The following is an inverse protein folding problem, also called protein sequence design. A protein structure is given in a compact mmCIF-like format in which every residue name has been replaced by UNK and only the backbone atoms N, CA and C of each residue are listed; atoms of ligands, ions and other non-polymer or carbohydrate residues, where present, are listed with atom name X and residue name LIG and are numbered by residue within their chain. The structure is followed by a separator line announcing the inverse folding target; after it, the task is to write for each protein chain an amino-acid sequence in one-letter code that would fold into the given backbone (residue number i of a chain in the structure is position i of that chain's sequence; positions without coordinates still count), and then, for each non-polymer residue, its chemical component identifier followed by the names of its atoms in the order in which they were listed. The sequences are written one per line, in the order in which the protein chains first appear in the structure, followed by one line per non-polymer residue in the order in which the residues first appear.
data_IF_269443707922
#
_entry.id   IF_269443707922
#
_cell.length_a   1.000
_cell.length_b   1.000
_cell.length_c   1.000
_cell.angle_alpha   90.00
_cell.angle_beta   90.00
_cell.angle_gamma   90.00
#
_symmetry.space_group_name_H-M   'P 1'
#
loop_
_entity.id
_entity.type
_entity.pdbx_description
1 polymer ?
#
# COMPACT_ATOMS: atom_id res chain seq x y z
N UNK A 1 1.96 -31.60 -57.51
CA UNK A 1 1.23 -31.65 -56.30
C UNK A 1 2.18 -31.59 -54.96
N UNK A 2 3.00 -32.52 -54.57
CA UNK A 2 3.59 -32.68 -53.51
C UNK A 2 4.67 -30.90 -52.99
N UNK A 3 4.95 -30.56 -53.58
CA UNK A 3 5.57 -29.04 -53.89
C UNK A 3 4.96 -28.05 -53.60
N UNK A 4 3.82 -27.98 -53.91
CA UNK A 4 2.77 -26.75 -53.92
C UNK A 4 2.04 -26.66 -52.88
N UNK A 5 1.85 -28.20 -52.15
CA UNK A 5 1.23 -28.48 -51.24
C UNK A 5 2.05 -27.73 -49.75
N UNK A 6 3.51 -28.47 -50.08
CA UNK A 6 4.74 -28.12 -49.20
C UNK A 6 4.51 -26.27 -48.95
N UNK A 7 4.74 -25.50 -50.10
CA UNK A 7 4.51 -24.52 -50.05
C UNK A 7 3.62 -23.71 -49.60
N UNK A 8 2.50 -23.90 -49.90
CA UNK A 8 1.29 -23.29 -49.10
C UNK A 8 1.33 -23.72 -47.46
N UNK A 9 1.44 -25.07 -47.00
CA UNK A 9 1.24 -25.43 -45.67
C UNK A 9 2.53 -24.52 -44.83
N UNK A 10 3.75 -24.40 -45.79
CA UNK A 10 5.04 -23.66 -44.74
C UNK A 10 4.46 -21.73 -45.30
N UNK A 11 3.52 -21.48 -45.65
CA UNK A 11 3.42 -20.26 -46.10
C UNK A 11 2.39 -19.79 -44.54
N UNK A 12 1.38 -20.60 -45.14
CA UNK A 12 0.58 -20.47 -43.73
C UNK A 12 1.17 -20.29 -42.20
N UNK A 13 1.88 -21.44 -41.80
CA UNK A 13 2.18 -21.72 -40.64
C UNK A 13 3.14 -20.73 -40.65
N UNK A 14 3.86 -20.01 -41.29
CA UNK A 14 5.13 -18.49 -41.12
C UNK A 14 4.37 -17.72 -40.86
N UNK A 15 2.98 -17.41 -41.42
CA UNK A 15 2.14 -16.39 -41.38
C UNK A 15 1.16 -16.25 -39.87
N UNK A 16 0.82 -17.68 -39.85
CA UNK A 16 0.50 -17.70 -38.49
C UNK A 16 0.99 -17.97 -37.34
N UNK A 17 2.30 -18.10 -37.46
CA UNK A 17 3.82 -17.73 -36.27
C UNK A 17 4.18 -16.36 -36.85
N UNK A 18 3.99 -15.39 -37.18
CA UNK A 18 4.00 -14.18 -37.23
C UNK A 18 2.72 -13.26 -36.64
N UNK A 19 2.15 -13.80 -37.13
CA UNK A 19 0.57 -13.30 -36.35
C UNK A 19 0.61 -13.56 -34.89
N UNK A 20 0.99 -14.56 -33.87
CA UNK A 20 1.86 -15.06 -32.94
C UNK A 20 2.34 -13.94 -32.39
N UNK A 21 3.31 -13.75 -32.82
CA UNK A 21 4.37 -12.59 -32.60
C UNK A 21 4.53 -11.60 -32.08
N UNK A 22 3.71 -11.17 -33.31
CA UNK A 22 2.60 -9.63 -32.89
C UNK A 22 2.14 -9.48 -32.63
N UNK A 23 1.09 -10.32 -32.25
CA UNK A 23 0.07 -10.40 -30.71
C UNK A 23 0.79 -10.49 -29.48
N UNK A 24 1.52 -11.59 -29.23
CA UNK A 24 2.61 -11.39 -27.91
C UNK A 24 3.47 -9.78 -28.10
N UNK A 25 4.07 -9.50 -28.77
CA UNK A 25 5.07 -8.33 -29.00
C UNK A 25 3.62 -6.99 -28.53
N UNK A 26 2.52 -6.99 -29.25
CA UNK A 26 1.79 -5.88 -28.73
C UNK A 26 0.98 -6.13 -27.50
N UNK A 27 0.94 -6.95 -26.95
CA UNK A 27 0.61 -7.01 -25.75
C UNK A 27 1.53 -7.00 -24.60
N UNK A 28 2.89 -7.68 -24.51
CA UNK A 28 4.18 -6.89 -24.04
C UNK A 28 3.94 -5.68 -23.83
N UNK A 29 4.09 -5.00 -25.34
CA UNK A 29 4.61 -3.21 -25.24
C UNK A 29 3.39 -2.71 -24.61
N UNK A 30 2.06 -3.32 -24.33
CA UNK A 30 0.35 -2.69 -23.88
C UNK A 30 0.66 -2.99 -21.80
N UNK A 31 0.81 -4.26 -21.85
CA UNK A 31 1.08 -4.77 -20.30
C UNK A 31 2.09 -4.12 -19.61
N UNK A 32 3.51 -3.45 -20.67
CA UNK A 32 4.90 -2.61 -20.14
C UNK A 32 4.06 -1.07 -20.07
N UNK A 33 3.40 -0.69 -20.50
CA UNK A 33 2.56 0.74 -20.71
C UNK A 33 1.69 0.72 -19.51
N UNK A 34 0.66 -0.11 -19.37
CA UNK A 34 0.22 -0.36 -18.28
C UNK A 34 0.81 -0.59 -16.79
N UNK A 35 1.77 -1.14 -16.77
CA UNK A 35 2.07 -1.13 -15.65
C UNK A 35 3.79 0.07 -14.86
N UNK A 36 3.73 0.60 -16.39
CA UNK A 36 4.36 1.96 -16.11
C UNK A 36 3.51 3.05 -15.48
N UNK A 37 2.28 3.24 -16.07
CA UNK A 37 0.59 4.02 -15.82
C UNK A 37 0.79 3.83 -14.47
N UNK A 38 0.83 2.40 -13.69
CA UNK A 38 0.29 2.50 -12.64
C UNK A 38 0.98 2.29 -11.56
N UNK A 39 2.46 2.16 -11.96
CA UNK A 39 3.42 1.80 -10.98
C UNK A 39 4.84 2.98 -10.77
N UNK A 40 4.63 3.27 -11.96
CA UNK A 40 5.43 4.87 -12.31
C UNK A 40 5.81 5.59 -11.55
N UNK A 41 6.96 6.62 -10.37
CA UNK A 41 6.93 7.70 -9.85
C UNK A 41 6.72 8.56 -10.66
N UNK A 42 5.12 9.55 -10.73
CA UNK A 42 5.07 10.59 -11.04
C UNK A 42 4.48 10.76 -12.22
N UNK A 43 3.71 9.52 -12.86
CA UNK A 43 3.09 8.73 -14.06
C UNK A 43 1.67 10.10 -14.33
N UNK A 44 1.17 9.90 -13.44
CA UNK A 44 0.12 11.32 -13.40
C UNK A 44 -0.88 11.40 -13.41
N UNK A 45 -0.76 10.07 -12.32
CA UNK A 45 -2.73 9.25 -12.06
C UNK A 45 -2.63 8.19 -11.70
N UNK A 46 -3.23 7.49 -10.57
CA UNK A 46 -4.35 6.43 -10.42
C UNK A 46 -5.31 5.92 -11.83
N UNK A 47 -4.88 5.14 -12.59
CA UNK A 47 -5.37 4.67 -13.22
C UNK A 47 -6.73 3.53 -13.06
N UNK A 48 -6.38 3.17 -11.18
CA UNK A 48 -7.28 2.92 -11.00
C UNK A 48 -8.78 3.92 -10.44
N UNK A 49 -8.25 5.03 -10.02
CA UNK A 49 -9.11 6.03 -9.59
C UNK A 49 -10.55 5.90 -10.19
N UNK A 50 -11.83 6.08 -9.52
CA UNK A 50 -12.91 6.86 -10.74
C UNK A 50 -12.36 8.62 -10.84
N UNK A 51 -12.58 8.66 -11.66
CA UNK A 51 -12.50 10.32 -12.35
C UNK A 51 -12.36 11.34 -11.40
N UNK A 52 -13.74 11.23 -10.50
CA UNK A 52 -13.82 11.86 -9.60
C UNK A 52 -12.67 11.92 -8.59
N UNK A 53 -11.95 10.89 -8.13
CA UNK A 53 -10.78 10.88 -6.67
C UNK A 53 -9.76 11.33 -7.83
N UNK A 54 -9.64 11.06 -9.22
CA UNK A 54 -8.15 11.03 -10.06
C UNK A 54 -8.74 12.55 -9.71
N UNK A 55 -9.14 13.44 -10.04
CA UNK A 55 -9.54 15.00 -10.04
C UNK A 55 -9.22 15.47 -8.54
N UNK A 56 -9.39 14.48 -7.72
CA UNK A 56 -9.53 15.32 -6.40
C UNK A 56 -7.95 15.13 -5.85
N UNK A 57 -7.31 13.89 -6.28
CA UNK A 57 -5.91 13.64 -6.32
C UNK A 57 -4.94 14.76 -7.16
N UNK A 58 -5.73 15.12 -7.85
CA UNK A 58 -4.64 15.87 -8.97
C UNK A 58 -5.35 17.64 -9.22
N UNK A 59 -5.94 17.85 -7.86
CA UNK A 59 -6.49 19.35 -7.73
C UNK A 59 -5.22 20.18 -7.13
N UNK A 60 -5.14 21.38 -7.67
CA UNK A 60 -3.98 22.27 -6.82
C UNK A 60 -4.38 23.04 -5.65
N UNK A 61 -5.91 22.59 -5.15
CA UNK A 61 -6.44 23.29 -4.49
C UNK A 61 -6.59 22.09 -3.11
N UNK A 62 -5.89 21.32 -3.21
CA UNK A 62 -5.79 20.47 -2.20
C UNK A 62 -4.95 20.89 -1.08
N UNK A 63 -5.03 21.18 0.00
CA UNK A 63 -4.12 21.35 0.90
C UNK A 63 -3.87 20.63 1.45
N UNK A 64 -2.54 19.60 1.40
CA UNK A 64 -1.53 19.31 2.16
C UNK A 64 -1.38 19.65 3.46
N UNK A 65 -1.61 18.63 4.32
CA UNK A 65 -1.80 19.24 6.17
C UNK A 65 -0.65 19.96 6.47
N UNK A 66 -0.88 20.54 7.01
CA UNK A 66 0.55 21.08 7.98
C UNK A 66 1.35 20.73 8.43
N UNK A 67 2.89 20.82 8.58
CA UNK A 67 3.20 20.07 9.08
C UNK A 67 3.40 20.57 10.84
N UNK A 68 3.10 19.42 11.63
CA UNK A 68 2.78 19.76 12.96
C UNK A 68 3.96 20.48 13.89
N UNK A 69 3.54 21.09 14.52
CA UNK A 69 4.00 22.27 15.51
C UNK A 69 5.17 21.34 16.84
N UNK A 70 5.32 20.16 16.13
CA UNK A 70 5.95 19.40 17.52
C UNK A 70 7.81 19.61 17.06
N UNK A 71 8.62 19.37 18.04
CA UNK A 71 10.19 18.92 17.97
C UNK A 71 10.20 17.64 17.12
N UNK A 72 10.68 18.03 15.46
CA UNK A 72 11.06 17.20 14.71
C UNK A 72 12.51 16.95 14.35
N UNK A 73 13.00 15.71 13.23
CA UNK A 73 13.93 15.57 12.84
C UNK A 73 13.85 14.56 12.04
N UNK A 74 14.55 14.75 10.47
CA UNK A 74 14.45 13.94 9.55
C UNK A 74 15.17 13.24 9.72
N UNK A 75 14.92 11.61 9.50
CA UNK A 75 15.69 10.19 9.34
C UNK A 75 15.96 9.79 7.94
N UNK A 76 17.01 9.21 7.61
CA UNK A 76 17.08 8.67 6.51
C UNK A 76 17.67 7.16 6.70
N UNK A 77 17.13 6.14 6.05
CA UNK A 77 17.63 4.49 6.10
C UNK A 77 18.16 4.13 4.48
N UNK A 78 18.39 3.00 4.45
CA UNK A 78 19.04 2.53 3.43
C UNK A 78 18.44 1.20 3.31
N UNK A 79 17.53 1.06 1.94
CA UNK A 79 16.63 -0.20 1.87
C UNK A 79 17.41 -0.96 1.93
N UNK A 80 16.78 -2.14 1.31
CA UNK A 80 17.42 -4.05 1.27
C UNK A 80 18.24 -3.92 -0.14
N UNK A 81 17.27 -2.84 -1.48
CA UNK A 81 17.80 -2.51 -2.56
C UNK A 81 19.08 -1.22 -2.83
N UNK A 82 19.03 -0.45 -1.59
CA UNK A 82 20.03 0.31 -1.76
C UNK A 82 19.48 1.79 -2.17
N UNK A 83 17.93 2.01 -1.93
CA UNK A 83 17.34 3.66 -2.13
C UNK A 83 17.79 4.14 -0.59
N UNK A 84 18.05 5.35 -0.44
CA UNK A 84 17.87 6.52 0.03
C UNK A 84 16.18 6.60 0.23
N UNK A 85 15.81 6.01 1.53
CA UNK A 85 14.56 6.37 2.23
C UNK A 85 14.53 7.90 3.32
N UNK A 86 13.73 8.42 3.32
CA UNK A 86 13.34 9.36 3.99
C UNK A 86 12.03 9.37 4.53
N UNK A 87 12.01 9.95 6.17
CA UNK A 87 11.06 10.23 7.17
C UNK A 87 11.11 11.16 7.45
N UNK A 88 10.00 11.64 8.20
CA UNK A 88 9.87 12.61 9.82
C UNK A 88 9.74 11.75 11.04
N UNK A 89 10.71 12.08 11.77
CA UNK A 89 10.15 11.80 13.10
C UNK A 89 9.35 12.81 14.19
N UNK A 90 8.77 12.80 15.02
CA UNK A 90 7.91 13.75 15.32
C UNK A 90 8.09 13.28 17.38
N UNK A 91 8.42 14.08 18.11
CA UNK A 91 8.37 13.24 19.33
C UNK A 91 7.80 14.60 20.15
N UNK A 92 6.80 13.54 21.35
CA UNK A 92 6.07 13.83 22.46
C UNK A 92 6.53 14.96 23.43
N UNK A 93 5.83 16.04 24.01
CA UNK A 93 6.25 16.76 25.37
C UNK A 93 7.18 16.18 26.36
N UNK A 94 6.39 14.92 26.62
CA UNK A 94 7.24 13.91 27.64
C UNK A 94 7.93 12.73 27.11
N UNK A 95 8.48 12.33 27.96
CA UNK A 95 9.53 10.98 27.35
C UNK A 95 8.25 9.82 27.65
N UNK A 96 8.57 9.05 26.56
CA UNK A 96 7.46 7.81 25.94
C UNK A 96 8.77 6.80 25.38
N UNK A 97 8.09 5.81 25.43
CA UNK A 97 8.01 4.18 24.78
C UNK A 97 7.01 4.32 23.60
N UNK A 98 6.38 4.94 23.64
CA UNK A 98 4.86 4.70 22.68
C UNK A 98 5.07 5.32 21.02
N UNK A 99 5.12 4.32 20.35
CA UNK A 99 5.65 4.74 18.87
C UNK A 99 4.72 4.23 17.99
N UNK A 100 4.55 5.26 16.69
CA UNK A 100 3.34 4.65 15.45
C UNK A 100 4.04 5.39 14.45
N UNK A 101 4.19 4.15 13.71
CA UNK A 101 4.84 4.42 11.79
C UNK A 101 3.33 4.67 11.07
N UNK A 102 3.30 5.61 10.83
CA UNK A 102 1.96 6.60 9.70
C UNK A 102 2.33 6.58 8.29
N UNK A 103 1.75 5.07 7.32
CA UNK A 103 2.11 4.92 6.45
C UNK A 103 1.10 5.87 5.37
N UNK A 104 1.33 6.21 4.33
CA UNK A 104 0.50 7.04 3.43
C UNK A 104 0.14 6.14 2.53
N UNK A 105 -0.89 6.48 1.67
CA UNK A 105 -1.50 6.41 0.24
C UNK A 105 -1.02 5.87 -1.03
N UNK A 106 -1.49 5.08 -2.20
CA UNK A 106 -1.02 5.56 -3.06
C UNK A 106 -0.81 6.83 -3.71
N UNK A 107 0.18 7.23 -4.49
CA UNK A 107 0.70 8.46 -5.45
C UNK A 107 0.84 9.74 -4.41
N UNK A 108 0.72 8.98 -2.60
CA UNK A 108 0.59 10.73 -1.73
C UNK A 108 2.20 10.22 -0.99
N UNK A 109 2.48 11.21 0.18
CA UNK A 109 3.82 11.45 0.70
C UNK A 109 3.61 11.16 2.28
N UNK A 110 4.34 11.60 2.76
CA UNK A 110 4.46 11.51 4.08
C UNK A 110 3.47 12.66 4.70
N UNK A 111 3.80 14.01 4.16
CA UNK A 111 2.69 14.75 4.57
C UNK A 111 1.88 14.57 4.44
N UNK A 112 0.91 13.73 4.03
CA UNK A 112 -1.00 13.41 3.88
C UNK A 112 -1.00 12.52 5.49
N UNK A 113 0.36 12.16 6.19
CA UNK A 113 -0.02 11.02 7.22
C UNK A 113 0.10 12.26 8.46
N UNK A 114 0.62 13.63 7.90
CA UNK A 114 0.78 15.03 9.55
C UNK A 114 -0.37 14.88 9.68
N UNK A 115 -1.61 14.60 9.24
CA UNK A 115 -3.26 15.19 9.13
C UNK A 115 -3.45 14.01 10.36
N UNK A 116 -2.98 12.98 10.28
CA UNK A 116 -2.67 12.00 11.61
C UNK A 116 -1.92 12.01 12.46
N UNK A 117 -0.85 12.87 12.48
CA UNK A 117 0.73 13.08 13.34
C UNK A 117 0.11 13.81 14.64
N UNK A 118 -0.70 14.88 14.27
CA UNK A 118 -0.59 15.76 15.12
C UNK A 118 -1.52 15.13 16.60
N UNK A 119 -2.72 14.60 16.61
CA UNK A 119 -3.47 13.34 17.01
C UNK A 119 -2.35 12.66 18.33
N UNK A 120 -1.56 12.04 17.25
CA UNK A 120 -0.64 10.59 18.09
C UNK A 120 0.12 11.57 19.09
N UNK A 121 0.75 12.41 18.62
CA UNK A 121 1.76 13.40 19.63
C UNK A 121 1.26 13.76 20.65
N UNK A 122 -0.23 14.62 20.37
CA UNK A 122 -0.65 15.02 21.74
C UNK A 122 -1.23 14.29 22.64
N UNK A 123 -1.01 12.76 22.02
CA UNK A 123 -1.77 11.63 22.85
C UNK A 123 -0.37 10.79 23.42
N UNK A 124 0.92 12.02 23.24
CA UNK A 124 2.16 10.97 23.76
C UNK A 124 2.62 10.00 23.29
N UNK A 125 2.48 10.08 21.48
CA UNK A 125 3.21 8.85 20.86
C UNK A 125 4.85 10.20 20.17
N UNK A 126 5.79 8.77 20.13
CA UNK A 126 6.61 9.37 18.98
C UNK A 126 5.92 9.10 18.04
N UNK A 127 6.20 9.36 16.78
CA UNK A 127 5.49 9.55 15.70
C UNK A 127 6.61 9.73 14.29
N UNK A 128 6.71 8.35 13.53
CA UNK A 128 7.52 8.61 12.26
C UNK A 128 6.66 8.23 11.40
N UNK A 129 6.77 9.46 10.52
CA UNK A 129 6.02 9.63 8.57
C UNK A 129 7.01 8.77 7.52
N UNK A 130 7.46 7.96 7.49
CA UNK A 130 8.38 7.65 6.05
C UNK A 130 7.59 8.16 4.67
N UNK A 131 8.31 8.70 3.79
CA UNK A 131 8.36 8.37 2.50
C UNK A 131 8.13 6.82 2.24
N UNK A 132 7.00 6.53 2.00
CA UNK A 132 7.49 5.05 1.00
C UNK A 132 8.11 5.39 -0.33
N UNK A 133 9.03 4.21 -0.86
CA UNK A 133 9.51 4.17 -2.05
C UNK A 133 9.07 4.46 -3.00
N UNK A 134 9.60 5.20 -3.95
CA UNK A 134 9.61 6.55 -4.91
C UNK A 134 8.23 7.27 -4.59
N UNK A 135 8.17 7.85 -3.67
CA UNK A 135 7.34 8.94 -2.96
C UNK A 135 8.00 9.92 -2.10
N UNK A 136 7.17 11.42 -2.61
CA UNK A 136 8.04 12.10 -1.64
C UNK A 136 9.66 12.33 -1.90
N UNK A 137 10.35 12.22 -0.48
CA UNK A 137 11.57 12.58 -0.87
C UNK A 137 12.53 10.98 -0.72
N UNK A 138 11.75 10.06 -0.65
CA UNK A 138 12.57 8.68 -0.78
C UNK A 138 12.86 8.35 -2.43
N UNK A 139 14.12 7.74 -2.42
CA UNK A 139 14.30 7.23 -3.76
C UNK A 139 12.94 6.21 -4.20
N UNK A 140 13.58 5.54 -5.35
CA UNK A 140 12.56 4.96 -6.36
C UNK A 140 11.93 5.66 -7.26
N UNK A 141 11.77 4.24 -8.35
CA UNK A 141 11.51 4.71 -9.74
C UNK A 141 9.93 4.02 -9.81
N UNK A 142 9.60 3.03 -8.93
CA UNK A 142 7.99 2.19 -9.22
C UNK A 142 8.16 1.85 -7.34
N UNK A 143 6.81 2.29 -7.57
CA UNK A 143 6.01 1.62 -6.26
C UNK A 143 5.37 0.09 -6.28
N UNK A 144 5.62 -0.72 -5.71
CA UNK A 144 5.50 -2.02 -5.90
C UNK A 144 3.85 -2.80 -4.87
N UNK A 145 3.22 -1.71 -5.04
CA UNK A 145 1.97 -1.76 -3.61
C UNK A 145 1.89 -2.59 -2.45
N UNK A 146 3.14 -2.04 -1.79
CA UNK A 146 3.20 -2.94 -0.41
C UNK A 146 4.04 -3.95 -0.33
N UNK A 147 4.88 -4.76 -1.83
CA UNK A 147 5.70 -5.70 -1.60
C UNK A 147 7.25 -5.35 -0.78
N UNK A 148 7.21 -4.25 -1.50
CA UNK A 148 8.83 -4.12 -1.78
C UNK A 148 8.77 -2.62 -0.05
N UNK A 149 8.02 -1.84 -0.15
CA UNK A 149 7.57 -1.21 0.98
C UNK A 149 7.26 -1.86 2.22
N UNK A 150 6.35 -3.38 2.27
CA UNK A 150 6.36 -3.66 3.65
C UNK A 150 7.73 -4.23 4.53
N UNK A 151 9.06 -4.64 3.10
CA UNK A 151 10.57 -4.32 3.74
C UNK A 151 10.67 -3.33 4.79
N UNK A 152 11.16 -2.18 3.56
CA UNK A 152 10.97 -1.13 3.99
C UNK A 152 10.63 -0.46 5.26
N UNK A 153 9.53 -0.62 5.81
CA UNK A 153 8.53 -0.61 6.60
C UNK A 153 9.21 -1.73 7.86
N UNK A 154 9.29 -2.77 7.66
CA UNK A 154 9.98 -3.72 8.74
C UNK A 154 11.66 -2.83 8.97
N UNK A 155 12.28 -2.43 8.28
CA UNK A 155 13.57 -1.64 8.68
C UNK A 155 13.44 -0.43 9.26
N UNK A 156 12.32 0.34 9.29
CA UNK A 156 12.23 1.65 9.61
C UNK A 156 11.37 1.24 11.32
N UNK A 157 10.66 0.21 11.46
CA UNK A 157 10.73 -0.58 13.04
C UNK A 157 12.01 -1.20 13.22
N UNK A 158 12.49 -1.22 12.96
CA UNK A 158 14.38 -1.98 13.34
C UNK A 158 15.13 -0.66 13.74
N UNK A 159 15.09 0.16 12.99
CA UNK A 159 15.75 1.35 13.03
C UNK A 159 15.15 1.99 14.34
N UNK A 160 13.46 1.87 14.55
CA UNK A 160 13.50 2.67 16.07
C UNK A 160 13.31 1.85 17.32
N UNK A 161 13.59 0.32 17.38
CA UNK A 161 14.27 -0.34 18.41
C UNK A 161 16.23 0.02 18.54
N UNK A 162 16.72 0.13 17.43
CA UNK A 162 18.22 0.50 17.63
C UNK A 162 18.26 2.34 18.32
N UNK A 163 17.48 2.87 18.43
CA UNK A 163 17.35 4.18 19.26
C UNK A 163 16.36 4.52 20.55
N UNK A 164 15.13 3.37 20.72
CA UNK A 164 14.39 3.61 21.65
C UNK A 164 14.73 1.64 21.88
N UNK A 165 15.51 1.02 22.37
CA UNK A 165 15.24 -0.58 22.95
C UNK A 165 14.11 -0.79 23.31
N UNK A 166 13.29 0.40 24.09
CA UNK A 166 11.70 -0.71 24.85
C UNK A 166 10.77 -0.11 24.18
N UNK A 167 10.52 0.65 22.69
CA UNK A 167 9.77 1.22 21.96
C UNK A 167 8.91 0.10 22.11
N UNK A 168 7.65 0.53 21.80
CA UNK A 168 6.46 -0.37 21.33
C UNK A 168 5.54 0.39 20.17
N UNK A 169 6.25 -0.69 18.74
CA UNK A 169 5.76 0.39 17.67
C UNK A 169 3.75 0.14 17.31
N UNK A 170 3.16 0.56 16.90
CA UNK A 170 2.09 0.46 16.26
C UNK A 170 2.33 1.05 14.84
N UNK A 171 2.05 0.03 13.67
CA UNK A 171 1.68 0.86 12.20
C UNK A 171 0.44 1.02 12.24
N UNK A 172 0.32 2.04 11.73
CA UNK A 172 -1.14 2.81 11.53
C UNK A 172 -1.02 3.14 9.99
N UNK A 173 -2.14 2.98 8.62
CA UNK A 173 -1.77 2.99 7.47
C UNK A 173 -3.34 3.01 6.61
N UNK A 174 -2.80 3.82 6.20
CA UNK A 174 -4.11 3.90 5.18
C UNK A 174 -4.13 3.91 3.75
N UNK A 175 -5.28 3.26 3.08
CA UNK A 175 -5.13 2.47 1.77
C UNK A 175 -4.23 1.63 1.86
N UNK A 176 -2.88 2.05 0.64
CA UNK A 176 -2.09 1.42 0.29
C UNK A 176 -1.01 1.32 1.74
N UNK A 177 -0.73 2.30 2.20
CA UNK A 177 -0.53 2.47 3.78
C UNK A 177 -0.92 1.01 4.60
N UNK A 178 -2.36 1.11 4.62
CA UNK A 178 -2.51 0.18 5.33
C UNK A 178 -2.37 -1.97 5.21
N UNK A 179 -2.26 -1.75 3.79
CA UNK A 179 -2.07 -2.83 3.33
C UNK A 179 -0.70 -3.04 3.35
N UNK A 180 0.05 -2.35 3.42
CA UNK A 180 1.43 -2.45 3.82
C UNK A 180 2.07 -2.71 4.88
N UNK A 181 0.96 -2.28 5.99
CA UNK A 181 1.51 -2.29 7.28
C UNK A 181 0.70 -3.69 7.31
N UNK A 182 -0.31 -4.84 6.94
CA UNK A 182 -0.52 -5.91 7.04
C UNK A 182 0.15 -6.68 6.52
N UNK A 183 1.20 -6.44 5.03
CA UNK A 183 2.16 -6.99 4.64
C UNK A 183 3.58 -6.96 5.56
N UNK A 184 3.80 -6.00 6.27
CA UNK A 184 4.78 -5.95 6.73
C UNK A 184 4.82 -6.75 8.02
N UNK A 185 3.43 -6.74 8.76
CA UNK A 185 3.41 -7.17 10.22
C UNK A 185 3.23 -9.01 9.59
N UNK A 186 3.02 -9.22 8.67
CA UNK A 186 2.84 -10.52 8.36
C UNK A 186 4.25 -11.83 7.64
N UNK A 187 5.30 -11.01 8.04
CA UNK A 187 6.56 -10.88 7.70
C UNK A 187 7.18 -11.94 8.76
N UNK A 188 7.98 -12.69 8.25
CA UNK A 188 8.85 -13.38 9.27
C UNK A 188 10.08 -13.20 10.18
N UNK A 189 10.71 -12.05 9.57
CA UNK A 189 11.23 -11.17 9.99
C UNK A 189 10.80 -9.92 10.77
N UNK A 190 9.41 -9.86 10.68
CA UNK A 190 8.99 -8.46 11.30
C UNK A 190 9.25 -8.15 12.74
N UNK A 191 10.14 -7.24 13.58
CA UNK A 191 10.70 -6.63 14.45
C UNK A 191 10.22 -7.16 15.92
N UNK A 192 10.65 -7.88 16.55
CA UNK A 192 9.36 -7.96 18.46
C UNK A 192 9.02 -6.63 18.99
N UNK A 193 9.06 -5.36 18.24
CA UNK A 193 8.41 -4.22 19.05
C UNK A 193 7.87 -3.70 18.46
N UNK A 194 7.17 -4.30 17.29
CA UNK A 194 6.06 -4.03 16.17
C UNK A 194 4.71 -4.89 17.74
N UNK A 195 3.88 -4.09 17.66
CA UNK A 195 3.09 -4.30 18.85
C UNK A 195 1.71 -4.53 18.61
N UNK A 196 1.37 -3.68 17.28
CA UNK A 196 0.11 -3.56 16.91
C UNK A 196 -0.11 -2.89 15.40
N UNK A 197 -1.15 -3.67 14.68
CA UNK A 197 -1.40 -2.66 13.42
C UNK A 197 -3.37 -2.26 13.56
N UNK A 198 -2.73 -1.04 12.97
CA UNK A 198 -4.26 -0.33 12.38
C UNK A 198 -4.02 -0.30 10.73
N UNK A 199 -4.94 -0.68 10.08
CA UNK A 199 -5.37 -0.79 9.04
C UNK A 199 -6.66 -0.03 8.85
N UNK A 200 -6.20 0.94 8.09
CA UNK A 200 -7.57 1.65 7.19
C UNK A 200 -7.84 1.87 5.98
N UNK A 201 -9.00 1.37 5.33
CA UNK A 201 -9.15 1.49 3.71
C UNK A 201 -7.85 0.57 2.84
N UNK A 202 -7.27 -0.19 3.66
CA UNK A 202 -6.61 -1.61 2.65
C UNK A 202 -7.51 -2.55 1.83
N UNK A 203 -6.77 -3.13 1.15
CA UNK A 203 -7.30 -4.06 -0.17
C UNK A 203 -7.05 -5.32 0.66
N UNK A 204 -7.30 -6.48 -0.08
CA UNK A 204 -6.70 -8.13 -0.18
C UNK A 204 -5.64 -7.98 -0.86
N UNK A 205 -5.66 -7.91 -1.95
CA UNK A 205 -4.15 -8.21 -2.88
C UNK A 205 -4.08 -6.84 -3.86
N UNK A 206 -2.98 -6.31 -4.53
CA UNK A 206 -2.89 -5.66 -5.72
C UNK A 206 -3.78 -6.48 -6.87
N UNK A 207 -3.17 -7.42 -6.72
CA UNK A 207 -4.02 -8.44 -8.18
C UNK A 207 -5.46 -8.33 -7.71
N UNK A 208 -6.02 -8.23 -6.47
CA UNK A 208 -7.74 -7.80 -6.80
C UNK A 208 -7.81 -6.61 -7.07
N UNK A 209 -7.33 -5.86 -7.00
CA UNK A 209 -7.89 -4.56 -7.25
C UNK A 209 -7.47 -4.37 -8.36
N UNK A 210 -6.96 -4.69 -9.23
CA UNK A 210 -6.64 -4.69 -10.94
C UNK A 210 -7.75 -5.34 -11.65
N UNK A 211 -7.71 -6.45 -10.79
CA UNK A 211 -8.68 -7.39 -11.53
C UNK A 211 -10.18 -7.14 -11.53
N UNK A 212 -10.89 -6.43 -10.47
CA UNK A 212 -12.01 -5.97 -10.15
C UNK A 212 -11.92 -4.25 -11.32
N UNK A 213 -10.86 -3.33 -11.15
CA UNK A 213 -11.32 -3.00 -12.23
C UNK A 213 -11.24 -3.39 -13.81
N UNK A 214 -10.36 -3.92 -14.33
CA UNK A 214 -10.94 -4.66 -15.65
C UNK A 214 -12.11 -5.38 -15.49
N UNK A 215 -12.75 -6.27 -14.88
CA UNK A 215 -13.52 -6.34 -14.82
C UNK A 215 -14.87 -5.51 -15.04
N UNK A 216 -14.92 -4.43 -14.33
CA UNK A 216 -15.62 -3.66 -14.32
C UNK A 216 -15.73 -2.38 -15.66
N UNK A 217 -15.10 -2.85 -16.33
CA UNK A 217 -14.83 -2.19 -17.94
C UNK A 217 -14.74 -3.71 -18.90
N UNK A 218 -15.85 -4.90 -18.20
CA UNK A 218 -15.25 -6.14 -19.57
C UNK A 218 -14.11 -6.39 -20.30
N UNK A 219 -13.18 -6.36 -19.34
CA UNK A 219 -11.84 -6.40 -20.09
C UNK A 219 -12.13 -8.18 -19.40
N UNK A 220 -10.63 -8.85 -20.22
CA UNK A 220 -10.55 -10.27 -19.93
C UNK A 220 -9.37 -10.68 -19.28
N UNK A 221 -9.16 -10.10 -17.85
CA UNK A 221 -8.71 -9.64 -16.32
C UNK A 221 -7.91 -10.69 -16.42
N UNK A 222 -8.17 -11.97 -16.53
CA UNK A 222 -7.16 -13.00 -16.42
C UNK A 222 -5.94 -13.20 -17.60
N UNK A 223 -6.32 -13.09 -18.21
CA UNK A 223 -4.89 -12.50 -19.82
C UNK A 223 -4.34 -11.44 -19.09
N UNK A 224 -4.73 -10.35 -18.63
CA UNK A 224 -3.85 -9.09 -19.06
C UNK A 224 -3.06 -9.00 -17.60
N UNK A 225 -3.96 -10.10 -16.49
CA UNK A 225 -3.45 -9.60 -15.05
C UNK A 225 -1.52 -10.69 -15.25
N UNK A 226 -2.13 -11.76 -16.14
CA UNK A 226 -0.49 -12.51 -16.41
C UNK A 226 0.55 -11.87 -16.65
N UNK A 227 0.17 -11.10 -17.84
CA UNK A 227 1.34 -9.92 -18.87
C UNK A 227 1.42 -9.01 -17.74
N UNK A 228 0.61 -8.39 -16.80
CA UNK A 228 1.04 -7.15 -15.68
C UNK A 228 1.88 -7.79 -15.14
N UNK A 229 1.28 -8.59 -14.25
CA UNK A 229 2.35 -9.32 -13.10
C UNK A 229 4.00 -9.98 -13.75
N UNK A 230 4.38 -10.30 -15.06
CA UNK A 230 5.04 -10.68 -16.00
C UNK A 230 5.91 -9.47 -16.11
N UNK A 231 5.25 -8.15 -16.74
CA UNK A 231 6.27 -6.88 -16.88
C UNK A 231 6.22 -6.30 -15.43
N UNK A 232 5.56 -6.43 -14.16
CA UNK A 232 5.91 -5.58 -13.06
C UNK A 232 7.00 -6.30 -12.67
N UNK A 233 7.05 -7.41 -12.53
CA UNK A 233 8.34 -8.20 -12.01
C UNK A 233 9.42 -7.80 -12.80
N UNK A 234 9.21 -7.75 -14.20
CA UNK A 234 10.49 -7.47 -14.90
C UNK A 234 11.12 -5.92 -14.46
N UNK A 235 10.11 -4.83 -14.55
CA UNK A 235 10.32 -3.73 -14.13
C UNK A 235 10.74 -3.16 -12.83
N UNK A 236 9.90 -4.19 -11.98
CA UNK A 236 10.22 -3.47 -10.71
C UNK A 236 11.04 -4.88 -9.21
N UNK A 237 11.04 -5.58 -10.08
CA UNK A 237 11.42 -6.81 -9.07
C UNK A 237 10.52 -7.54 -8.64
N UNK A 238 9.00 -7.09 -8.30
CA UNK A 238 7.89 -7.43 -7.91
C UNK A 238 7.43 -8.03 -8.70
N UNK A 239 6.33 -9.18 -8.27
CA UNK A 239 4.93 -9.10 -8.98
C UNK A 239 4.28 -8.50 -8.72
N UNK A 240 2.69 -8.08 -9.17
CA UNK A 240 1.66 -7.50 -8.30
C UNK A 240 0.97 -8.84 -7.46
N UNK A 241 1.01 -9.95 -8.19
CA UNK A 241 0.10 -10.78 -7.04
C UNK A 241 1.39 -11.14 -5.75
N UNK A 242 3.01 -10.70 -5.85
CA UNK A 242 3.18 -10.50 -4.57
C UNK A 242 2.52 -9.63 -3.19
N UNK A 243 1.68 -8.57 -3.62
CA UNK A 243 1.76 -7.58 -3.06
C UNK A 243 0.19 -7.99 -2.09
N UNK A 244 0.04 -9.37 -0.89
CA UNK A 244 -0.92 -10.14 -1.04
C UNK A 244 -1.00 -9.77 0.33
N UNK A 245 -2.13 -9.05 0.72
CA UNK A 245 -2.64 -8.91 2.29
C UNK A 245 -3.08 -9.75 3.06
N UNK A 246 -3.97 -10.37 1.68
CA UNK A 246 -4.82 -11.25 2.97
C UNK A 246 -3.92 -13.12 2.74
N UNK A 247 -2.93 -12.93 2.60
CA UNK A 247 -1.77 -13.80 2.77
C UNK A 247 -1.10 -13.60 3.49
N UNK A 248 -0.98 -12.05 3.64
CA UNK A 248 -0.17 -11.85 4.83
C UNK A 248 -0.80 -11.71 6.51
N UNK A 249 -2.42 -11.20 6.21
CA UNK A 249 -2.60 -11.80 7.68
C UNK A 249 -3.31 -13.16 7.92
N UNK A 250 -3.08 -14.46 7.54
CA UNK A 250 -3.14 -15.44 7.83
C UNK A 250 -2.09 -15.87 8.31
N UNK A 251 -0.42 -15.13 8.23
CA UNK A 251 0.24 -15.11 9.33
C UNK A 251 0.48 -14.19 10.22
N UNK A 252 0.22 -12.86 10.36
CA UNK A 252 0.03 -12.17 11.79
C UNK A 252 -0.10 -12.75 12.49
N UNK A 253 0.43 -12.53 13.75
CA UNK A 253 0.77 -12.57 14.90
C UNK A 253 0.44 -11.12 16.02
N UNK A 254 0.06 -10.30 15.28
CA UNK A 254 -0.13 -8.60 15.79
C UNK A 254 -1.60 -8.33 15.85
N UNK A 255 -1.63 -8.05 17.06
CA UNK A 255 -2.89 -7.29 17.26
C UNK A 255 -3.75 -6.50 16.31
N UNK A 256 -4.65 -6.26 15.68
CA UNK A 256 -5.14 -5.82 14.33
C UNK A 256 -6.30 -5.17 14.84
N UNK A 257 -6.46 -3.92 14.40
CA UNK A 257 -7.56 -2.70 13.85
C UNK A 257 -7.83 -2.72 12.80
N UNK A 258 -9.28 -3.11 12.15
CA UNK A 258 -9.97 -3.20 10.74
C UNK A 258 -10.66 -2.28 10.31
N UNK A 259 -10.19 -0.88 9.84
CA UNK A 259 -11.12 0.38 9.71
C UNK A 259 -11.55 0.64 8.34
N UNK A 260 -12.51 0.62 7.79
CA UNK A 260 -13.28 0.67 6.60
C UNK A 260 -14.64 1.86 6.24
N UNK A 261 -14.93 2.28 5.49
CA UNK A 261 -16.26 3.57 5.18
C UNK A 261 -16.95 2.37 4.42
N UNK A 262 -18.35 2.09 4.28
CA UNK A 262 -19.37 1.25 3.91
C UNK A 262 -19.59 1.88 2.40
N UNK A 263 -19.03 2.91 2.23
CA UNK A 263 -19.34 3.62 0.66
C UNK A 263 -17.92 3.58 0.17
N UNK A 264 -17.31 3.34 0.25
CA UNK A 264 -15.70 3.58 -0.61
C UNK A 264 -16.28 2.74 -1.50
N UNK A 265 -15.67 3.09 -2.75
CA UNK A 265 -15.72 2.69 -4.31
C UNK A 265 -14.44 2.26 -4.58
N UNK A 266 -13.52 2.66 -3.88
CA UNK A 266 -12.04 2.34 -4.48
C UNK A 266 -11.62 1.12 -3.93
N UNK A 267 -11.82 0.88 -2.98
CA UNK A 267 -11.93 -0.50 -2.44
C UNK A 267 -12.91 -1.03 -1.52
N UNK A 268 -13.18 -2.23 -2.26
CA UNK A 268 -14.60 -2.44 -1.41
C UNK A 268 -14.54 -2.78 -0.19
N UNK A 269 -15.68 -2.71 0.39
CA UNK A 269 -15.93 -3.02 2.23
C UNK A 269 -15.66 -4.13 2.32
N UNK A 270 -16.30 -4.97 1.28
CA UNK A 270 -15.93 -6.68 1.12
C UNK A 270 -14.41 -7.11 1.54
N UNK A 271 -13.66 -6.45 1.03
CA UNK A 271 -12.08 -6.67 0.98
C UNK A 271 -11.70 -6.70 2.43
N UNK A 272 -11.88 -5.73 3.66
CA UNK A 272 -11.42 -5.19 4.98
C UNK A 272 -12.47 -6.46 5.40
N UNK A 273 -13.48 -7.09 4.88
CA UNK A 273 -14.43 -8.02 5.46
C UNK A 273 -13.79 -9.00 5.60
N UNK A 274 -13.03 -9.79 4.19
CA UNK A 274 -12.19 -10.59 3.94
C UNK A 274 -11.09 -10.45 4.87
N UNK A 275 -9.99 -9.56 4.72
CA UNK A 275 -8.76 -8.97 5.43
C UNK A 275 -9.18 -9.37 7.13
N UNK A 276 -10.42 -9.08 7.73
CA UNK A 276 -10.58 -9.26 9.16
C UNK A 276 -11.24 -11.13 9.23
N UNK A 277 -11.83 -11.27 8.57
CA UNK A 277 -12.43 -13.09 8.89
C UNK A 277 -11.00 -14.02 8.57
N UNK A 278 -9.90 -13.44 7.65
CA UNK A 278 -9.11 -14.75 7.15
C UNK A 278 -7.94 -14.47 8.13
N UNK A 279 -8.25 -12.96 9.13
CA UNK A 279 -6.92 -12.72 10.13
C UNK A 279 -7.06 -13.86 11.10
N UNK A 280 -5.02 -14.05 11.13
CA UNK A 280 -5.02 -14.98 12.09
C UNK A 280 -4.34 -14.30 13.32
N UNK A 281 -4.70 -12.43 13.90
CA UNK A 281 -4.24 -12.25 15.14
C UNK A 281 -5.07 -12.66 15.81
N UNK A 282 -4.28 -12.49 16.97
CA UNK A 282 -4.44 -12.63 18.27
C UNK A 282 -5.63 -12.15 18.91
N UNK A 283 -5.75 -11.17 18.68
CA UNK A 283 -6.96 -9.49 18.71
C UNK A 283 -7.26 -8.77 17.50
N UNK A 284 -8.68 -9.00 17.23
CA UNK A 284 -8.96 -8.45 15.90
C UNK A 284 -10.11 -7.34 16.50
N UNK A 285 -9.92 -6.44 16.28
CA UNK A 285 -11.33 -5.24 16.07
C UNK A 285 -11.66 -4.65 14.95
N UNK A 286 -13.10 -4.55 14.85
CA UNK A 286 -13.70 -3.83 13.28
C UNK A 286 -14.07 -2.48 13.62
N UNK A 287 -13.95 -1.47 13.10
CA UNK A 287 -14.74 -0.34 13.23
C UNK A 287 -15.15 -0.06 11.49
N UNK A 288 -16.33 0.12 11.66
CA UNK A 288 -17.34 0.53 10.24
C UNK A 288 -17.76 1.34 10.45
N UNK A 289 -17.49 2.49 9.46
CA UNK A 289 -17.83 3.91 9.47
C UNK A 289 -19.00 3.83 8.53
N UNK A 290 -19.81 4.30 8.76
CA UNK A 290 -21.26 4.12 7.50
C UNK A 290 -21.02 5.49 6.95
N UNK A 291 -21.13 5.16 5.45
CA UNK A 291 -21.50 6.44 4.33
C UNK A 291 -19.96 7.11 4.02
N UNK A 292 -19.22 6.65 4.98
CA UNK A 292 -17.55 7.22 4.62
C UNK A 292 -17.14 6.87 3.72
N UNK A 293 -16.47 7.38 2.56
CA UNK A 293 -15.73 6.90 1.39
C UNK A 293 -14.45 6.38 1.89
N UNK A 294 -13.44 6.39 0.23
CA UNK A 294 -12.03 5.76 0.61
C UNK A 294 -11.57 6.23 1.82
N UNK A 295 -10.62 6.08 2.44
CA UNK A 295 -9.71 6.71 3.45
C UNK A 295 -10.94 8.25 3.88
N UNK A 296 -11.70 7.67 3.94
CA UNK A 296 -12.56 9.22 4.99
C UNK A 296 -13.18 9.05 6.35
N UNK A 297 -12.84 7.67 6.69
CA UNK A 297 -13.34 7.22 8.02
C UNK A 297 -12.89 8.05 9.47
N UNK A 298 -11.83 8.70 8.95
CA UNK A 298 -11.49 9.57 10.02
C UNK A 298 -12.12 11.09 9.97
N UNK A 299 -12.24 11.49 8.78
CA UNK A 299 -12.84 12.73 8.27
C UNK A 299 -14.50 12.97 8.67
N UNK A 300 -15.09 11.67 8.20
CA UNK A 300 -16.28 11.31 8.32
C UNK A 300 -16.89 11.48 10.09
N UNK A 301 -16.08 10.74 11.00
CA UNK A 301 -16.53 10.85 12.41
C UNK A 301 -15.28 10.89 13.05
N UNK A 302 -14.54 12.14 13.11
CA UNK A 302 -13.48 12.16 13.60
C UNK A 302 -13.31 11.52 15.32
N UNK A 303 -14.20 11.79 15.94
CA UNK A 303 -14.51 11.77 17.45
C UNK A 303 -14.42 10.34 18.08
N UNK A 304 -15.16 9.59 17.60
CA UNK A 304 -15.83 8.34 17.33
C UNK A 304 -14.36 7.16 16.55
N UNK A 305 -13.56 7.71 15.48
CA UNK A 305 -11.79 7.18 15.08
C UNK A 305 -11.14 7.16 16.04
N UNK A 306 -10.72 8.02 16.52
CA UNK A 306 -9.88 8.74 17.65
C UNK A 306 -9.81 7.85 18.74
N UNK A 307 -10.93 8.00 19.36
CA UNK A 307 -11.45 7.30 20.28
C UNK A 307 -11.38 5.71 19.86
N UNK A 308 -11.27 5.18 18.79
CA UNK A 308 -11.36 3.70 18.75
C UNK A 308 -9.86 3.30 18.48
N UNK A 309 -9.41 4.24 18.12
CA UNK A 309 -8.00 4.17 17.90
C UNK A 309 -6.99 4.47 18.69
N UNK A 310 -7.03 5.11 19.55
CA UNK A 310 -6.44 5.10 20.59
C UNK A 310 -6.42 4.09 21.73
N UNK A 311 -8.32 3.75 22.27
CA UNK A 311 -8.63 2.85 23.03
C UNK A 311 -7.90 1.29 22.54
N UNK A 312 -7.65 1.08 21.23
CA UNK A 312 -6.82 0.29 20.69
C UNK A 312 -5.32 0.06 21.05
N UNK A 313 -4.24 1.22 20.42
CA UNK A 313 -3.52 1.44 20.10
C UNK A 313 -2.86 1.03 21.83
N UNK A 314 -3.53 2.07 22.82
CA UNK A 314 -3.03 1.86 24.14
C UNK A 314 -3.01 0.86 25.28
N UNK A 315 -3.76 -0.20 24.68
CA UNK A 315 -3.86 -1.12 25.40
C UNK A 315 -2.43 -2.24 24.51
N UNK A 316 -1.80 -1.87 23.66
CA UNK A 316 -0.16 -2.59 23.27
C UNK A 316 0.97 -1.68 23.64
N UNK A 317 0.81 -0.52 23.63
CA UNK A 317 1.91 0.28 23.95
C UNK A 317 1.82 0.85 25.38
N UNK A 318 1.31 0.60 26.08
CA UNK A 318 1.13 0.94 28.10
C UNK A 318 1.87 0.03 28.79
#
# INVERSE_FOLDING_TARGET
MRTLTTIVLTSIVTTLVLAVLSAGAFVYVVDGYFVDLALERGSGGDPLAPPVIAASLSDPNVHLPEKPEAKSEDWTLRSFDGLHLAATHFSPAAPSHRWVVLLHGYGRSQADAWDYAEAYIEHGYHVLTPDLRASGKSEGKYVTMGTFESRDVAAWVSRIAEVDPAARVVLHGVSMGGATALLAAGRDDVPQNLVAVIEDSGYTSAEDMFVRKMESFNLPASVIMRGMDYMSRKKTGAALSDASAIDAVRRMKAPTLFIHGTSDLLVPYSMMQELAAESSAPQKEVLTVEGAWHAAAKAKDPENYYRHVFAFADRWTN
#
